data_IF_579767814327
#
_entry.id   IF_579767814327
#
_cell.length_a   1.000
_cell.length_b   1.000
_cell.length_c   1.000
_cell.angle_alpha   90.00
_cell.angle_beta   90.00
_cell.angle_gamma   90.00
#
_symmetry.space_group_name_H-M   'P 1'
#
loop_
_entity.id
_entity.type
_entity.pdbx_description
1 polymer ?
#
# COMPACT_ATOMS: atom_id res chain seq x y z
N UNK A 1 2.66 29.98 28.25
CA UNK A 1 3.31 28.62 28.40
C UNK A 1 4.08 28.21 26.93
N UNK A 2 4.01 29.32 25.66
CA UNK A 2 3.97 28.83 24.53
C UNK A 2 5.40 29.75 24.03
N UNK A 3 6.11 30.83 24.79
CA UNK A 3 7.02 31.76 24.78
C UNK A 3 8.44 31.02 24.63
N UNK A 4 8.65 29.89 25.73
CA UNK A 4 9.84 29.45 26.21
C UNK A 4 10.15 28.35 24.88
N UNK A 5 9.20 27.51 24.36
CA UNK A 5 9.19 26.86 23.32
C UNK A 5 9.70 27.64 22.05
N UNK A 6 8.93 28.93 21.71
CA UNK A 6 9.18 29.50 20.57
C UNK A 6 10.83 30.07 20.36
N UNK A 7 11.62 30.76 21.67
CA UNK A 7 12.66 30.62 21.50
C UNK A 7 13.98 29.49 21.65
N UNK A 8 13.55 28.52 21.70
CA UNK A 8 13.91 27.36 21.56
C UNK A 8 13.93 26.94 19.89
N UNK A 9 12.70 26.76 19.36
CA UNK A 9 12.52 26.76 18.12
C UNK A 9 13.16 27.64 16.92
N UNK A 10 13.27 28.85 17.85
CA UNK A 10 14.63 29.57 16.76
C UNK A 10 15.80 29.08 16.74
N UNK A 11 16.48 28.49 18.04
CA UNK A 11 17.77 28.07 17.58
C UNK A 11 17.78 26.40 17.32
N UNK A 12 17.16 26.21 16.99
CA UNK A 12 16.39 24.69 16.30
C UNK A 12 16.45 24.92 14.95
N UNK A 13 15.76 25.53 14.06
CA UNK A 13 15.90 26.42 13.43
C UNK A 13 17.23 26.75 12.24
N UNK A 14 18.15 27.27 13.25
CA UNK A 14 19.61 27.94 12.90
C UNK A 14 20.12 26.25 12.99
N UNK A 15 20.12 25.99 13.92
CA UNK A 15 21.02 24.21 14.16
C UNK A 15 20.51 23.39 13.04
N UNK A 16 19.02 23.42 12.67
CA UNK A 16 18.40 22.68 11.45
C UNK A 16 19.43 22.75 9.83
N UNK A 17 19.34 24.61 9.35
CA UNK A 17 19.72 24.59 8.94
C UNK A 17 21.98 24.90 8.62
N UNK A 18 22.38 24.75 9.86
CA UNK A 18 23.66 24.76 9.91
C UNK A 18 23.96 23.06 9.71
N UNK A 19 23.35 22.24 10.20
CA UNK A 19 23.31 20.69 9.51
C UNK A 19 23.34 20.25 8.04
N UNK A 20 22.39 21.53 7.51
CA UNK A 20 22.28 21.26 6.30
C UNK A 20 23.26 21.79 5.50
N UNK A 21 24.05 22.90 5.33
CA UNK A 21 25.39 23.45 5.44
C UNK A 21 26.34 22.87 5.26
N UNK A 22 26.54 22.13 6.65
CA UNK A 22 27.54 21.18 7.12
C UNK A 22 27.44 20.21 5.54
N UNK A 23 26.48 19.33 5.20
CA UNK A 23 26.23 18.01 4.87
C UNK A 23 26.11 18.54 3.30
N UNK A 24 26.30 19.70 2.58
CA UNK A 24 26.32 20.48 1.49
C UNK A 24 27.84 21.01 1.17
N UNK A 25 28.58 21.48 2.05
CA UNK A 25 29.94 21.39 2.08
C UNK A 25 30.67 20.05 2.17
N UNK A 26 30.30 18.96 2.93
CA UNK A 26 31.57 17.85 2.82
C UNK A 26 30.69 17.14 1.43
N UNK A 27 29.90 17.18 0.78
CA UNK A 27 29.26 16.18 -0.54
C UNK A 27 28.73 16.95 -1.41
N UNK A 28 29.66 17.76 -2.46
CA UNK A 28 28.91 19.02 -3.43
C UNK A 28 27.84 18.12 -4.20
N UNK A 29 28.20 16.72 -4.77
CA UNK A 29 26.95 15.62 -5.17
C UNK A 29 25.71 15.16 -4.67
N UNK A 30 26.09 15.62 -3.40
CA UNK A 30 25.02 14.81 -2.68
C UNK A 30 23.46 15.42 -3.16
N UNK A 31 22.79 15.19 -3.48
CA UNK A 31 20.98 15.98 -3.38
C UNK A 31 20.38 15.79 -2.25
N UNK A 32 20.30 16.69 -1.19
CA UNK A 32 19.85 17.14 -0.29
C UNK A 32 18.23 17.24 0.05
N UNK A 33 17.32 16.31 0.75
CA UNK A 33 16.29 16.29 0.09
C UNK A 33 15.80 17.06 1.81
N UNK A 34 15.23 18.05 1.89
CA UNK A 34 14.81 18.58 3.56
C UNK A 34 13.30 18.35 3.43
N UNK A 35 12.77 18.34 4.47
CA UNK A 35 10.84 17.95 4.63
C UNK A 35 10.97 18.70 6.13
N UNK A 36 9.67 19.69 6.04
CA UNK A 36 9.06 20.46 6.91
C UNK A 36 7.78 20.09 7.15
N UNK A 37 7.50 19.28 8.04
CA UNK A 37 5.78 19.67 8.04
C UNK A 37 4.87 20.36 8.85
N UNK A 38 3.91 20.48 8.63
CA UNK A 38 3.20 21.54 9.61
C UNK A 38 3.94 22.80 9.49
N UNK A 39 4.41 23.60 8.12
CA UNK A 39 5.15 24.72 8.28
C UNK A 39 4.46 26.33 8.78
N UNK A 40 3.46 26.35 8.77
CA UNK A 40 2.40 27.02 9.71
C UNK A 40 2.47 27.18 10.98
N UNK A 41 3.44 26.19 11.98
CA UNK A 41 3.48 25.81 13.34
C UNK A 41 5.08 27.31 13.46
N UNK A 42 6.09 27.45 12.29
CA UNK A 42 6.95 28.09 12.39
C UNK A 42 7.07 29.24 11.49
N UNK A 43 6.04 29.35 10.48
CA UNK A 43 6.05 30.50 9.57
C UNK A 43 4.74 31.17 9.66
N UNK A 44 3.88 30.65 10.62
CA UNK A 44 2.80 31.42 11.06
C UNK A 44 2.90 33.34 10.76
N UNK A 45 1.36 33.63 10.19
CA UNK A 45 1.47 34.88 10.17
C UNK A 45 1.01 35.64 11.30
N UNK A 46 1.51 36.67 11.44
CA UNK A 46 1.31 38.04 12.05
C UNK A 46 0.11 38.52 13.01
N UNK A 47 -0.04 38.05 14.06
CA UNK A 47 -1.14 38.67 14.69
C UNK A 47 -1.18 39.62 15.12
N UNK A 48 -1.73 41.04 14.76
CA UNK A 48 -1.41 42.76 15.44
C UNK A 48 -1.80 42.98 16.57
N UNK A 49 -1.32 43.95 17.18
CA UNK A 49 -0.44 44.00 18.59
C UNK A 49 -1.79 44.11 19.90
N UNK A 50 -1.41 43.36 20.97
CA UNK A 50 -2.29 43.51 22.09
C UNK A 50 -2.28 42.14 23.05
N UNK A 51 -1.73 41.61 22.55
CA UNK A 51 -0.91 40.51 23.87
C UNK A 51 0.69 40.64 23.62
N UNK A 52 0.97 40.53 25.15
CA UNK A 52 2.21 41.04 25.70
C UNK A 52 3.24 39.88 25.57
N UNK A 53 4.66 40.39 24.88
CA UNK A 53 6.00 39.80 24.42
C UNK A 53 6.35 38.39 23.46
N UNK A 54 5.15 37.66 23.28
CA UNK A 54 5.11 36.50 22.57
C UNK A 54 5.43 36.76 21.30
N UNK A 55 4.52 37.74 20.20
CA UNK A 55 4.57 38.29 18.78
C UNK A 55 6.43 38.64 18.47
N UNK A 56 6.93 38.91 19.06
CA UNK A 56 8.69 39.64 18.79
C UNK A 56 9.52 37.67 18.82
N UNK A 57 9.27 36.76 19.14
CA UNK A 57 9.83 35.52 19.62
C UNK A 57 9.63 34.71 17.74
N UNK A 58 8.25 34.58 18.06
CA UNK A 58 7.90 34.03 16.65
C UNK A 58 8.10 35.03 15.70
N UNK A 59 7.79 36.13 15.18
CA UNK A 59 8.84 37.04 14.19
C UNK A 59 10.28 36.72 14.02
N UNK A 60 10.89 36.09 14.91
CA UNK A 60 12.87 36.64 14.73
C UNK A 60 12.71 34.88 13.89
N UNK A 61 11.72 34.00 14.89
CA UNK A 61 12.14 32.76 14.02
C UNK A 61 11.69 32.35 12.50
N UNK A 62 10.69 33.17 12.53
CA UNK A 62 9.66 33.43 11.29
C UNK A 62 11.22 34.04 9.83
N UNK A 63 11.57 35.07 10.29
CA UNK A 63 12.84 35.69 9.68
C UNK A 63 13.94 34.48 9.45
N UNK A 64 14.15 34.04 10.99
CA UNK A 64 15.54 33.30 10.46
C UNK A 64 15.24 32.31 9.73
N UNK A 65 13.93 31.96 9.65
CA UNK A 65 13.50 30.50 8.56
C UNK A 65 13.65 31.23 7.05
N UNK A 66 13.28 32.11 6.74
CA UNK A 66 13.57 33.20 5.26
C UNK A 66 14.71 33.19 5.12
N UNK A 67 15.80 33.90 6.04
CA UNK A 67 16.97 34.15 5.65
C UNK A 67 17.94 33.06 5.03
N UNK A 68 17.07 31.73 6.11
CA UNK A 68 17.85 30.26 5.43
C UNK A 68 17.36 29.93 4.38
N UNK A 69 15.94 29.80 4.14
CA UNK A 69 15.31 29.44 2.83
C UNK A 69 16.36 30.54 1.50
N UNK A 70 16.62 31.34 1.96
CA UNK A 70 17.12 32.03 0.71
C UNK A 70 19.07 32.39 0.48
N UNK A 71 19.41 31.60 1.82
CA UNK A 71 20.55 31.14 1.19
C UNK A 71 20.34 29.27 0.36
N UNK A 72 19.70 28.52 0.99
CA UNK A 72 19.83 27.04 0.70
C UNK A 72 19.11 27.27 -1.16
N UNK A 73 18.00 28.11 -1.44
CA UNK A 73 18.01 28.41 -2.48
C UNK A 73 19.18 28.86 -4.02
N UNK A 74 20.70 29.02 -3.34
CA UNK A 74 21.48 29.07 -4.18
C UNK A 74 22.61 28.16 -4.16
N UNK A 75 21.83 26.75 -3.32
CA UNK A 75 22.39 25.45 -3.73
C UNK A 75 21.20 24.67 -4.72
N UNK A 76 21.99 24.09 -6.13
CA UNK A 76 21.25 23.57 -6.83
C UNK A 76 20.73 22.27 -6.51
N UNK A 77 21.87 21.55 -5.82
CA UNK A 77 21.61 20.70 -5.18
C UNK A 77 20.71 19.83 -3.67
N UNK A 78 19.91 21.18 -3.79
CA UNK A 78 18.87 21.28 -2.19
C UNK A 78 17.51 21.45 -3.18
N UNK A 79 16.65 20.21 -2.46
CA UNK A 79 15.03 20.08 -2.71
C UNK A 79 14.49 20.44 -1.44
N UNK A 80 13.35 20.98 -1.07
CA UNK A 80 12.52 21.39 -0.20
C UNK A 80 11.15 21.36 0.17
N UNK A 81 10.87 20.47 0.15
CA UNK A 81 9.24 19.99 0.99
C UNK A 81 8.78 20.43 2.19
N UNK A 82 7.50 21.25 1.68
CA UNK A 82 6.64 21.14 2.96
C UNK A 82 5.62 21.36 2.57
N UNK A 83 4.90 20.82 4.07
CA UNK A 83 3.35 20.44 3.87
C UNK A 83 2.84 21.90 5.12
N UNK A 84 1.48 22.07 4.81
CA UNK A 84 0.21 22.81 5.48
C UNK A 84 -0.58 22.44 5.51
N UNK A 85 -1.06 21.85 6.38
CA UNK A 85 -3.05 22.04 6.57
C UNK A 85 -3.90 23.26 6.71
N UNK A 86 -3.26 24.19 7.23
CA UNK A 86 -3.22 25.79 7.23
C UNK A 86 -2.74 27.03 6.59
N UNK A 87 -2.83 26.49 4.97
CA UNK A 87 -2.37 27.83 3.92
C UNK A 87 -2.21 29.07 4.04
N UNK A 88 -3.86 29.05 5.35
CA UNK A 88 -3.86 30.93 5.25
C UNK A 88 -3.79 31.46 6.34
N UNK A 89 -3.10 30.61 7.18
CA UNK A 89 -2.10 30.95 8.69
C UNK A 89 -0.40 30.52 8.26
N UNK A 90 -0.16 30.80 7.18
CA UNK A 90 1.48 30.90 7.06
C UNK A 90 1.57 32.01 6.14
N UNK A 91 2.44 33.11 6.97
CA UNK A 91 3.33 34.17 6.36
C UNK A 91 3.40 34.33 5.04
N UNK A 92 2.74 35.39 4.40
CA UNK A 92 2.56 35.67 2.75
C UNK A 92 4.46 36.00 2.30
N UNK A 93 4.84 35.81 3.18
CA UNK A 93 6.70 36.23 2.97
C UNK A 93 7.64 34.94 2.53
N UNK A 94 6.80 33.61 3.40
CA UNK A 94 7.21 32.32 2.96
C UNK A 94 6.51 31.88 2.27
N UNK A 95 5.08 31.84 1.82
CA UNK A 95 4.40 31.57 0.19
C UNK A 95 5.12 32.12 -1.07
N UNK A 96 5.55 33.43 -0.63
CA UNK A 96 6.31 34.18 -1.95
C UNK A 96 7.63 33.18 -2.60
N UNK A 97 8.49 32.72 -1.46
CA UNK A 97 9.85 32.07 -2.13
C UNK A 97 9.20 30.38 -2.11
N UNK A 98 8.15 30.15 -2.10
CA UNK A 98 7.85 28.77 -2.83
C UNK A 98 7.86 28.58 -4.04
N UNK A 99 8.44 27.99 -4.99
CA UNK A 99 8.15 27.90 -6.31
C UNK A 99 7.11 26.69 -7.13
N UNK A 100 6.54 26.13 -5.89
CA UNK A 100 5.43 25.33 -6.08
C UNK A 100 4.68 25.31 -5.47
N UNK A 101 3.47 25.64 -5.67
CA UNK A 101 1.92 25.22 -4.84
C UNK A 101 1.19 24.40 -4.83
N UNK A 102 1.39 22.99 -4.28
CA UNK A 102 0.16 21.99 -4.89
C UNK A 102 -1.06 21.80 -3.63
N UNK A 103 -2.54 21.85 -3.83
CA UNK A 103 -2.73 21.55 -2.71
C UNK A 103 -3.65 20.24 -3.21
N UNK A 104 -3.46 19.33 -2.23
CA UNK A 104 -3.89 17.55 -2.11
C UNK A 104 -4.80 17.69 -1.32
N UNK A 105 -6.09 17.34 -2.12
CA UNK A 105 -7.10 16.86 -1.48
C UNK A 105 -7.75 15.51 -1.13
N UNK A 106 -8.70 15.13 -0.21
CA UNK A 106 -9.04 13.75 -0.34
C UNK A 106 -8.86 13.01 -1.05
N UNK A 107 -8.42 11.70 -1.60
CA UNK A 107 -8.30 10.58 -2.11
C UNK A 107 -9.92 10.94 -3.58
N UNK A 108 -9.55 10.78 -4.37
CA UNK A 108 -10.71 10.58 -5.07
C UNK A 108 -10.73 8.84 -5.13
N UNK A 109 -12.46 8.12 -5.89
CA UNK A 109 -12.83 7.03 -5.47
C UNK A 109 -11.76 6.18 -6.06
N UNK A 110 -10.66 5.71 -6.74
CA UNK A 110 -10.10 5.37 -7.26
C UNK A 110 -9.02 5.00 -6.37
N UNK A 111 -8.38 6.63 -6.11
CA UNK A 111 -7.30 6.03 -4.95
C UNK A 111 -7.68 5.42 -3.91
N UNK A 112 -8.97 5.76 -3.39
CA UNK A 112 -9.60 5.16 -1.90
C UNK A 112 -9.97 3.49 -2.59
N UNK A 113 -10.14 3.14 -3.60
CA UNK A 113 -10.07 1.94 -3.77
C UNK A 113 -8.67 1.55 -3.84
N UNK A 114 -7.99 1.99 -4.46
CA UNK A 114 -6.19 1.23 -4.10
C UNK A 114 -6.08 1.48 -2.99
N UNK A 115 -6.14 2.32 -2.40
CA UNK A 115 -5.79 2.06 -0.91
C UNK A 115 -6.02 1.17 -0.30
N UNK A 116 -7.63 1.31 0.29
CA UNK A 116 -8.34 0.15 0.33
C UNK A 116 -7.82 -1.37 0.18
N UNK A 117 -7.48 -1.52 -1.42
CA UNK A 117 -6.92 -2.56 -2.11
C UNK A 117 -5.58 -3.19 -1.40
N UNK A 118 -4.71 -2.73 -1.16
CA UNK A 118 -3.19 -2.14 -1.03
C UNK A 118 -3.38 -2.65 0.43
N UNK A 119 -4.10 -2.93 1.30
CA UNK A 119 -4.24 -2.66 2.59
C UNK A 119 -5.04 -4.35 2.45
N UNK A 120 -6.01 -4.73 2.32
CA UNK A 120 -6.23 -6.33 2.33
C UNK A 120 -5.64 -7.25 1.84
N UNK A 121 -4.78 -6.50 0.60
CA UNK A 121 -3.46 -7.70 -0.14
C UNK A 121 -2.31 -7.75 1.05
N UNK A 122 -1.93 -6.80 1.58
CA UNK A 122 -0.94 -6.93 2.81
C UNK A 122 -1.91 -7.81 3.78
N UNK A 123 -2.64 -7.79 4.25
CA UNK A 123 -3.63 -8.44 5.01
C UNK A 123 -3.54 -9.99 4.77
N UNK A 124 -3.93 -10.39 3.64
CA UNK A 124 -3.43 -11.64 2.79
C UNK A 124 -2.56 -12.41 3.01
N UNK A 125 -1.49 -11.15 2.92
CA UNK A 125 0.12 -11.68 2.71
C UNK A 125 0.56 -11.92 4.57
N UNK A 126 0.30 -11.26 5.40
CA UNK A 126 0.38 -11.73 6.37
C UNK A 126 -0.75 -12.85 7.16
N UNK A 127 -1.44 -13.66 6.12
CA UNK A 127 -2.24 -14.31 6.70
C UNK A 127 -3.53 -14.15 7.50
N UNK A 128 -3.71 -12.46 7.87
CA UNK A 128 -4.66 -12.48 8.63
C UNK A 128 -5.98 -12.52 8.27
N UNK A 129 -6.31 -12.59 6.33
CA UNK A 129 -7.17 -12.42 5.72
C UNK A 129 -7.39 -13.64 4.75
N UNK A 130 -7.57 -14.52 4.95
CA UNK A 130 -8.07 -15.74 3.87
C UNK A 130 -8.69 -15.48 2.45
N UNK A 131 -8.15 -16.45 1.29
CA UNK A 131 -8.76 -16.41 0.15
C UNK A 131 -9.87 -16.71 0.18
N UNK A 132 -10.62 -16.53 -1.10
CA UNK A 132 -12.17 -17.19 -1.21
C UNK A 132 -11.42 -19.19 -1.01
N UNK A 133 -12.32 -19.43 -0.46
CA UNK A 133 -12.45 -21.00 -0.51
C UNK A 133 -13.11 -21.58 -1.80
N UNK A 134 -12.23 -21.61 -3.26
CA UNK A 134 -12.94 -22.44 -3.93
C UNK A 134 -13.56 -23.58 -3.60
N UNK A 135 -14.60 -24.06 -3.60
CA UNK A 135 -15.12 -25.37 -3.21
C UNK A 135 -14.16 -26.31 -3.95
N UNK A 136 -13.52 -27.06 -3.13
CA UNK A 136 -12.56 -27.94 -3.51
C UNK A 136 -13.19 -28.67 -4.66
N UNK A 137 -13.05 -28.99 -5.78
CA UNK A 137 -13.49 -30.12 -6.63
C UNK A 137 -13.12 -31.29 -5.95
N UNK A 138 -13.59 -31.91 -4.68
CA UNK A 138 -13.55 -32.97 -4.30
C UNK A 138 -14.76 -33.57 -4.41
N UNK A 139 -15.40 -33.87 -5.72
CA UNK A 139 -16.48 -34.37 -6.21
C UNK A 139 -16.00 -35.77 -7.04
N UNK A 140 -15.28 -36.80 -6.50
CA UNK A 140 -15.29 -38.29 -6.77
C UNK A 140 -15.34 -38.32 -8.36
N UNK A 141 -13.90 -38.91 -8.42
CA UNK A 141 -13.08 -39.71 -9.67
C UNK A 141 -13.09 -40.90 -9.11
N UNK A 142 -14.43 -41.73 -8.49
CA UNK A 142 -14.45 -42.96 -8.18
C UNK A 142 -14.03 -43.73 -9.63
N UNK A 143 -12.89 -44.18 -9.36
CA UNK A 143 -12.50 -45.26 -10.11
C UNK A 143 -13.48 -46.31 -10.44
N UNK A 144 -14.37 -46.87 -11.26
CA UNK A 144 -14.53 -48.27 -11.62
C UNK A 144 -13.52 -48.82 -11.33
N UNK A 145 -13.03 -49.46 -10.44
CA UNK A 145 -11.98 -51.22 -10.22
C UNK A 145 -13.26 -51.98 -10.92
N UNK A 146 -12.45 -52.23 -12.15
CA UNK A 146 -12.55 -53.64 -12.80
C UNK A 146 -12.41 -54.58 -12.49
N UNK A 147 -11.98 -54.90 -10.59
CA UNK A 147 -12.12 -56.47 -10.71
C UNK A 147 -13.13 -57.44 -11.72
N UNK A 148 -13.20 -57.50 -12.51
CA UNK A 148 -14.01 -59.23 -13.39
C UNK A 148 -12.83 -60.16 -14.17
N UNK A 149 -12.80 -61.17 -13.47
CA UNK A 149 -12.32 -62.47 -13.75
C UNK A 149 -11.06 -62.80 -14.62
N UNK A 150 -10.71 -63.15 -14.23
CA UNK A 150 -9.36 -63.96 -15.28
C UNK A 150 -10.16 -65.59 -15.39
N UNK A 151 -10.73 -66.13 -16.18
CA UNK A 151 -10.41 -67.51 -16.73
C UNK A 151 -10.40 -67.41 -18.10
N UNK A 152 -9.37 -68.08 -18.60
CA UNK A 152 -9.80 -69.30 -19.62
C UNK A 152 -9.13 -68.47 -20.87
N UNK A 153 -7.71 -68.99 -21.59
CA UNK A 153 -7.05 -69.03 -22.75
C UNK A 153 -6.77 -67.90 -24.12
N UNK A 154 -5.80 -68.47 -23.72
CA UNK A 154 -4.77 -67.95 -24.81
C UNK A 154 -4.99 -68.41 -26.44
N UNK A 155 -5.59 -68.20 -27.26
CA UNK A 155 -5.04 -68.07 -28.42
C UNK A 155 -5.89 -66.87 -29.38
N UNK A 156 -5.26 -66.99 -30.98
CA UNK A 156 -5.68 -66.55 -32.05
C UNK A 156 -6.41 -64.86 -31.79
N UNK A 157 -5.42 -63.66 -32.04
CA UNK A 157 -5.72 -62.85 -33.53
C UNK A 157 -5.30 -61.66 -33.12
N UNK A 158 -3.59 -62.34 -33.73
CA UNK A 158 -3.25 -61.29 -33.95
C UNK A 158 -2.67 -61.05 -35.39
N UNK A 159 -3.95 -60.28 -36.00
CA UNK A 159 -3.89 -59.88 -37.05
C UNK A 159 -4.73 -58.75 -37.29
N UNK A 160 -4.51 -57.49 -37.33
CA UNK A 160 -5.38 -56.44 -38.14
C UNK A 160 -4.97 -55.30 -38.60
N UNK A 161 -4.26 -54.59 -37.57
CA UNK A 161 -4.16 -52.82 -37.90
C UNK A 161 -2.85 -52.02 -37.78
N UNK A 162 -1.86 -53.14 -38.23
CA UNK A 162 -0.50 -52.31 -38.42
C UNK A 162 -0.09 -52.55 -40.13
N UNK A 163 -1.30 -51.37 -40.55
CA UNK A 163 -0.60 -51.35 -42.08
C UNK A 163 -0.91 -49.65 -42.25
N UNK A 164 -0.03 -48.85 -42.00
CA UNK A 164 -0.05 -47.53 -42.54
C UNK A 164 1.19 -46.79 -41.75
N UNK A 165 2.28 -46.90 -43.08
CA UNK A 165 3.54 -46.35 -42.38
C UNK A 165 3.70 -46.17 -43.79
N UNK A 166 4.12 -45.30 -44.58
CA UNK A 166 5.49 -45.21 -45.89
C UNK A 166 6.31 -44.71 -45.22
N UNK A 167 7.62 -45.84 -45.45
CA UNK A 167 9.41 -45.60 -45.36
C UNK A 167 9.81 -45.07 -46.49
N UNK A 168 10.94 -44.26 -45.72
CA UNK A 168 12.11 -44.55 -46.96
C UNK A 168 13.72 -43.62 -45.75
N UNK A 169 13.97 -44.08 -44.93
CA UNK A 169 15.28 -44.38 -44.99
C UNK A 169 16.30 -43.43 -45.33
N UNK A 170 17.82 -43.03 -45.01
CA UNK A 170 18.95 -44.52 -43.88
C UNK A 170 19.76 -43.39 -43.91
N UNK A 171 20.45 -43.76 -42.13
CA UNK A 171 22.13 -43.85 -41.98
C UNK A 171 22.85 -42.63 -42.41
N UNK A 172 23.85 -42.69 -41.32
CA UNK A 172 25.23 -42.80 -40.90
C UNK A 172 25.79 -41.01 -41.05
N UNK A 173 26.22 -40.28 -39.87
CA UNK A 173 27.50 -39.97 -39.62
C UNK A 173 28.72 -39.15 -40.09
N UNK A 174 29.74 -38.83 -39.14
CA UNK A 174 29.96 -38.12 -38.20
C UNK A 174 30.63 -36.56 -37.71
N UNK A 175 30.58 -36.42 -36.60
CA UNK A 175 31.86 -34.92 -36.63
C UNK A 175 31.22 -33.78 -36.00
N UNK A 176 31.54 -33.22 -34.92
CA UNK A 176 32.38 -32.30 -34.09
C UNK A 176 31.60 -30.69 -34.19
N UNK A 177 31.26 -29.95 -33.81
CA UNK A 177 31.82 -29.50 -32.27
C UNK A 177 31.02 -29.00 -30.89
N UNK A 178 31.24 -28.95 -30.29
CA UNK A 178 31.27 -28.03 -28.37
C UNK A 178 31.43 -29.01 -27.23
N UNK A 179 32.76 -29.01 -26.59
CA UNK A 179 32.68 -29.44 -25.35
C UNK A 179 32.12 -28.38 -24.58
N UNK A 180 31.92 -29.05 -23.58
CA UNK A 180 30.67 -28.63 -22.45
C UNK A 180 31.36 -27.41 -21.02
N UNK A 181 31.36 -26.40 -20.27
CA UNK A 181 31.28 -25.73 -19.17
C UNK A 181 30.82 -26.43 -18.33
N UNK A 182 31.39 -27.43 -17.20
CA UNK A 182 30.77 -27.56 -16.03
C UNK A 182 30.42 -26.57 -14.95
N UNK A 183 29.59 -26.68 -14.37
CA UNK A 183 29.10 -25.53 -13.39
C UNK A 183 29.12 -26.69 -12.00
N UNK A 184 29.79 -25.89 -10.60
CA UNK A 184 29.99 -26.97 -9.46
C UNK A 184 28.76 -27.51 -8.79
N UNK A 185 29.18 -29.01 -8.27
CA UNK A 185 27.20 -29.34 -7.76
C UNK A 185 27.38 -28.92 -6.25
N UNK A 186 26.11 -28.13 -5.78
CA UNK A 186 26.30 -27.74 -4.50
C UNK A 186 26.09 -28.77 -3.44
N UNK A 187 26.83 -28.05 -2.02
CA UNK A 187 27.11 -28.64 -1.05
C UNK A 187 25.93 -29.40 -0.19
N UNK A 188 25.70 -30.52 0.08
CA UNK A 188 25.23 -31.71 0.47
C UNK A 188 24.55 -31.31 2.23
N UNK A 189 23.59 -30.96 2.74
CA UNK A 189 23.27 -31.15 3.96
C UNK A 189 23.27 -30.54 5.09
N UNK A 190 22.72 -30.02 5.57
CA UNK A 190 21.53 -29.80 7.06
C UNK A 190 20.28 -30.05 7.15
N UNK A 191 19.39 -31.17 7.21
CA UNK A 191 18.30 -31.51 7.31
C UNK A 191 17.61 -30.69 8.39
N UNK A 192 16.47 -29.75 7.94
CA UNK A 192 15.20 -29.34 8.29
C UNK A 192 14.09 -30.00 7.69
N UNK A 193 13.81 -30.54 8.54
CA UNK A 193 12.28 -31.19 7.48
C UNK A 193 11.76 -30.01 6.86
N UNK A 194 10.99 -30.09 5.48
CA UNK A 194 10.44 -28.90 5.06
C UNK A 194 9.11 -29.19 5.83
N UNK A 195 8.94 -27.86 5.98
CA UNK A 195 7.85 -27.77 6.96
C UNK A 195 6.67 -27.61 5.74
N UNK A 196 5.70 -28.98 6.09
CA UNK A 196 4.37 -28.45 4.99
C UNK A 196 4.05 -27.45 4.28
N UNK A 197 4.40 -27.39 3.10
CA UNK A 197 4.40 -26.09 2.10
C UNK A 197 2.49 -26.49 2.14
N UNK A 198 2.06 -25.60 2.96
CA UNK A 198 0.47 -25.37 2.62
C UNK A 198 0.51 -24.10 1.70
N UNK A 199 -0.01 -25.14 1.27
CA UNK A 199 -0.46 -24.32 -0.53
C UNK A 199 -1.67 -23.07 0.10
N UNK A 200 -1.44 -22.24 0.62
CA UNK A 200 -2.13 -21.01 1.03
C UNK A 200 -1.96 -20.39 -0.27
N UNK A 201 -3.36 -20.22 -0.88
CA UNK A 201 -3.53 -19.47 -2.00
C UNK A 201 -3.79 -17.91 -1.05
N UNK A 202 -3.16 -17.17 -1.24
CA UNK A 202 -3.67 -15.68 -0.88
C UNK A 202 -3.65 -14.91 -1.24
N UNK A 203 -4.51 -13.79 -0.86
CA UNK A 203 -5.43 -12.92 -1.37
C UNK A 203 -3.93 -12.21 -2.59
N UNK A 204 -4.47 -12.02 -3.93
CA UNK A 204 -3.79 -11.29 -5.27
C UNK A 204 -4.25 -10.93 -6.31
N UNK A 205 -3.97 -10.30 -7.15
CA UNK A 205 -4.75 -9.62 -7.80
C UNK A 205 -5.42 -10.08 -8.81
N UNK A 206 -5.69 -11.45 -8.66
CA UNK A 206 -7.12 -12.47 -9.03
C UNK A 206 -8.04 -12.25 -8.14
N UNK A 207 -8.13 -12.03 -7.07
CA UNK A 207 -9.56 -11.92 -6.27
C UNK A 207 -9.80 -10.46 -5.95
N UNK A 208 -8.36 -9.70 -5.99
CA UNK A 208 -8.77 -7.68 -5.94
C UNK A 208 -7.86 -7.31 -6.64
N UNK A 209 -8.08 -7.06 -7.90
CA UNK A 209 -7.64 -6.60 -9.45
C UNK A 209 -7.45 -4.94 -8.79
N UNK A 210 -6.46 -4.56 -9.59
CA UNK A 210 -6.30 -3.14 -9.88
C UNK A 210 -7.61 -2.64 -10.31
N UNK A 211 -8.13 -1.20 -10.38
CA UNK A 211 -9.09 -0.49 -10.53
C UNK A 211 -9.60 -1.15 -12.11
N UNK A 212 -8.51 -0.61 -12.98
CA UNK A 212 -8.84 -0.43 -14.25
C UNK A 212 -9.20 -1.73 -14.91
N UNK A 213 -8.56 -3.25 -14.28
CA UNK A 213 -8.98 -4.59 -14.33
C UNK A 213 -10.12 -4.96 -13.97
N UNK A 214 -10.45 -3.94 -12.77
CA UNK A 214 -12.09 -4.55 -12.08
C UNK A 214 -12.79 -4.04 -13.52
N UNK A 215 -12.51 -2.54 -13.58
CA UNK A 215 -13.99 -2.10 -14.39
C UNK A 215 -13.96 -2.94 -16.09
N UNK A 216 -13.02 -3.12 -16.81
CA UNK A 216 -12.72 -4.02 -17.45
C UNK A 216 -13.60 -5.48 -17.47
N UNK A 217 -13.38 -6.49 -16.30
CA UNK A 217 -13.55 -7.62 -16.16
C UNK A 217 -14.95 -8.20 -15.46
N UNK A 218 -15.16 -7.22 -14.62
CA UNK A 218 -16.67 -7.18 -13.46
C UNK A 218 -17.29 -5.85 -13.45
N UNK A 219 -17.62 -5.20 -14.65
CA UNK A 219 -18.66 -4.38 -14.97
C UNK A 219 -19.79 -4.37 -14.36
N UNK A 220 -20.21 -5.66 -14.70
CA UNK A 220 -22.09 -5.61 -14.10
C UNK A 220 -21.87 -6.88 -12.78
N UNK A 221 -20.97 -7.63 -12.43
CA UNK A 221 -20.90 -8.73 -11.43
C UNK A 221 -21.02 -7.89 -10.01
N UNK A 222 -22.20 -7.45 -9.47
CA UNK A 222 -22.44 -6.67 -8.41
C UNK A 222 -22.15 -7.59 -7.22
N UNK A 223 -22.12 -8.75 -7.24
CA UNK A 223 -21.49 -9.27 -6.10
C UNK A 223 -20.09 -10.10 -5.87
N UNK A 224 -19.41 -9.62 -7.20
CA UNK A 224 -17.94 -9.83 -6.81
C UNK A 224 -17.18 -9.27 -6.06
N UNK A 225 -15.94 -9.60 -5.14
CA UNK A 225 -15.62 -9.18 -4.48
C UNK A 225 -14.94 -7.77 -4.74
N UNK A 226 -14.07 -7.58 -6.05
CA UNK A 226 -13.54 -6.71 -6.34
C UNK A 226 -15.01 -5.23 -6.65
N UNK A 227 -16.24 -5.59 -6.90
CA UNK A 227 -17.13 -4.66 -7.09
C UNK A 227 -17.82 -4.31 -5.17
N UNK A 228 -17.44 -5.33 -4.30
CA UNK A 228 -17.88 -5.36 -3.34
C UNK A 228 -16.84 -3.76 -2.56
N UNK A 229 -15.54 -4.51 -2.45
CA UNK A 229 -14.84 -3.50 -2.55
C UNK A 229 -14.60 -1.87 -2.89
N UNK A 230 -15.16 -1.84 -4.21
CA UNK A 230 -15.30 -0.49 -5.05
C UNK A 230 -16.27 0.23 -4.45
N UNK A 231 -17.88 -0.76 -3.88
CA UNK A 231 -18.76 -0.31 -3.24
C UNK A 231 -18.41 0.67 -2.49
N UNK A 232 -17.49 0.05 -1.45
CA UNK A 232 -17.08 0.38 0.03
C UNK A 232 -16.13 1.68 -0.28
N UNK A 233 -15.56 1.56 -1.50
CA UNK A 233 -14.43 3.18 -1.43
C UNK A 233 -15.62 3.91 -2.00
N UNK A 234 -16.63 3.56 -2.95
CA UNK A 234 -17.27 5.13 -3.24
C UNK A 234 -18.50 4.90 -2.20
N UNK A 235 -18.65 4.52 -1.10
CA UNK A 235 -18.97 4.82 -0.09
C UNK A 235 -18.36 5.84 0.88
N UNK A 236 -17.09 5.58 0.54
CA UNK A 236 -16.23 5.79 1.79
C UNK A 236 -15.65 7.24 1.37
N UNK A 237 -16.67 8.51 1.10
CA UNK A 237 -16.06 9.90 0.59
C UNK A 237 -15.98 10.66 1.86
N UNK A 238 -14.95 11.82 1.40
CA UNK A 238 -14.36 12.89 2.23
C UNK A 238 -13.61 11.96 3.30
N UNK A 239 -13.29 10.95 3.40
CA UNK A 239 -12.13 9.99 3.78
C UNK A 239 -10.66 10.43 3.86
N UNK A 240 -10.03 10.74 5.02
CA UNK A 240 -8.72 11.11 4.64
C UNK A 240 -7.74 9.78 4.31
N UNK A 241 -6.81 10.02 3.86
CA UNK A 241 -5.75 8.78 3.69
C UNK A 241 -5.11 7.80 4.64
N UNK A 242 -5.35 8.20 6.05
CA UNK A 242 -5.36 8.20 7.39
C UNK A 242 -6.61 7.38 7.73
N UNK A 243 -7.41 7.71 7.74
CA UNK A 243 -8.41 7.03 8.20
C UNK A 243 -8.98 5.54 6.87
N UNK A 244 -8.89 6.21 5.71
CA UNK A 244 -8.58 4.84 4.74
C UNK A 244 -7.25 3.97 5.51
N UNK A 245 -6.52 3.89 5.60
CA UNK A 245 -5.11 2.76 5.85
C UNK A 245 -5.57 2.15 7.55
N UNK A 246 -6.59 2.94 7.95
CA UNK A 246 -6.41 2.34 9.66
C UNK A 246 -8.16 1.75 9.31
N UNK A 247 -9.01 1.57 8.60
CA UNK A 247 -10.19 0.78 8.73
C UNK A 247 -10.51 -0.44 8.45
N UNK A 248 -9.50 -1.02 7.87
CA UNK A 248 -8.90 -2.57 7.53
C UNK A 248 -8.96 -3.31 8.57
N UNK A 249 -7.72 -2.48 9.64
CA UNK A 249 -7.63 -3.25 11.05
C UNK A 249 -8.50 -2.90 12.09
N UNK A 250 -8.99 -1.77 11.96
CA UNK A 250 -10.32 -1.42 12.76
C UNK A 250 -11.62 -2.90 12.43
N UNK A 251 -11.77 -2.97 11.51
CA UNK A 251 -12.71 -3.14 11.09
C UNK A 251 -13.25 -4.73 11.51
N UNK A 252 -11.78 -5.64 10.66
CA UNK A 252 -11.31 -7.05 12.09
C UNK A 252 -11.42 -6.94 13.10
N UNK A 253 -11.24 -6.13 13.91
CA UNK A 253 -11.02 -6.10 15.27
C UNK A 253 -12.16 -5.90 15.70
N UNK A 254 -13.35 -4.88 15.47
CA UNK A 254 -14.58 -4.65 15.74
C UNK A 254 -15.69 -5.97 15.60
N UNK A 255 -15.45 -6.41 14.04
CA UNK A 255 -16.67 -7.02 13.64
C UNK A 255 -16.54 -8.30 12.77
N UNK A 256 -15.90 -9.11 13.27
CA UNK A 256 -14.95 -10.23 12.47
C UNK A 256 -14.41 -11.31 14.66
N UNK A 257 -14.76 -12.54 14.08
CA UNK A 257 -13.85 -13.36 15.12
C UNK A 257 -13.27 -14.63 14.47
N UNK A 258 -13.15 -14.70 13.17
CA UNK A 258 -12.66 -15.73 12.48
C UNK A 258 -11.01 -15.29 12.40
N UNK A 259 -10.27 -16.19 12.34
CA UNK A 259 -8.16 -16.22 12.52
C UNK A 259 -8.12 -17.40 11.70
N UNK A 260 -8.07 -17.89 10.70
CA UNK A 260 -7.70 -16.13 9.88
C UNK A 260 -9.43 -16.03 9.25
N UNK A 261 -9.50 -14.93 9.51
CA UNK A 261 -10.69 -14.41 8.78
C UNK A 261 -11.11 -14.70 7.17
N UNK A 262 -12.10 -15.00 6.54
CA UNK A 262 -12.14 -15.18 4.84
C UNK A 262 -12.49 -13.52 4.49
N UNK A 263 -11.54 -13.15 3.01
CA UNK A 263 -12.19 -12.31 2.46
C UNK A 263 -13.21 -11.52 2.47
N UNK A 264 -14.28 -12.26 2.21
CA UNK A 264 -16.08 -11.80 1.82
C UNK A 264 -16.56 -11.30 3.75
N UNK A 265 -16.20 -12.16 4.34
CA UNK A 265 -16.76 -11.38 6.03
C UNK A 265 -16.00 -10.26 6.18
N UNK A 266 -14.33 -10.23 6.23
CA UNK A 266 -13.92 -9.23 6.07
C UNK A 266 -14.27 -7.44 5.52
N UNK A 267 -14.61 -8.19 4.59
CA UNK A 267 -14.98 -6.85 3.30
C UNK A 267 -16.69 -6.20 3.98
N UNK A 268 -17.41 -7.27 4.19
CA UNK A 268 -18.47 -7.07 4.61
C UNK A 268 -18.30 -6.20 6.34
N UNK A 269 -17.43 -6.60 7.11
CA UNK A 269 -16.89 -6.09 8.29
C UNK A 269 -16.42 -4.51 7.97
N UNK A 270 -15.45 -4.13 6.62
CA UNK A 270 -15.25 -3.13 6.09
C UNK A 270 -16.44 -2.22 5.80
N UNK A 271 -17.44 -2.66 5.20
CA UNK A 271 -18.57 -1.94 4.87
C UNK A 271 -18.97 -1.27 6.29
N UNK A 272 -19.91 -2.41 7.18
CA UNK A 272 -19.80 -1.52 8.46
C UNK A 272 -19.26 -0.51 8.76
N UNK A 273 -18.03 -1.15 8.72
CA UNK A 273 -16.22 -0.06 9.85
C UNK A 273 -17.25 1.46 8.89
N UNK A 274 -17.54 1.34 7.50
CA UNK A 274 -17.08 2.66 7.24
C UNK A 274 -18.32 3.35 7.25
N UNK A 275 -19.42 2.66 7.21
CA UNK A 275 -21.00 3.19 7.51
C UNK A 275 -20.66 3.86 9.09
N UNK A 276 -20.18 3.11 9.92
CA UNK A 276 -19.93 3.97 11.35
C UNK A 276 -19.28 4.89 10.78
N UNK A 277 -18.30 4.96 10.44
CA UNK A 277 -17.11 5.70 10.44
C UNK A 277 -17.78 7.22 9.61
N UNK A 278 -18.85 7.00 8.84
CA UNK A 278 -19.62 8.31 7.73
C UNK A 278 -20.48 8.69 8.93
N UNK A 279 -21.18 7.79 9.90
CA UNK A 279 -21.76 8.17 10.47
C UNK A 279 -21.25 9.11 11.61
N UNK A 280 -20.07 9.38 12.38
CA UNK A 280 -19.51 9.92 12.97
C UNK A 280 -18.70 11.19 12.24
N UNK A 281 -18.38 11.11 11.11
CA UNK A 281 -17.95 12.53 10.57
C UNK A 281 -19.43 13.54 10.41
N UNK A 282 -21.02 12.59 10.27
CA UNK A 282 -21.67 13.62 9.71
C UNK A 282 -22.22 14.02 11.36
N UNK A 283 -22.53 13.69 12.68
CA UNK A 283 -22.28 14.28 13.93
C UNK A 283 -21.15 14.90 14.23
N UNK A 284 -20.06 15.03 13.68
CA UNK A 284 -18.70 16.05 14.03
C UNK A 284 -19.20 17.11 13.17
N UNK A 285 -19.78 16.92 11.50
CA UNK A 285 -19.89 18.12 11.05
C UNK A 285 -21.41 18.89 11.37
N UNK A 286 -22.08 18.50 12.07
CA UNK A 286 -23.37 19.22 12.55
C UNK A 286 -23.25 19.47 13.88
N UNK A 287 -21.81 19.61 14.60
CA UNK A 287 -21.90 20.18 15.94
C UNK A 287 -22.43 19.51 17.10
N UNK A 288 -22.70 18.23 17.06
CA UNK A 288 -23.77 17.80 18.35
C UNK A 288 -22.92 16.57 19.29
N UNK A 289 -21.32 17.35 19.19
CA UNK A 289 -20.82 16.44 20.03
C UNK A 289 -19.52 17.30 20.84
N UNK A 290 -20.11 18.90 20.44
CA UNK A 290 -19.38 19.82 21.47
C UNK A 290 -20.35 19.95 22.92
N UNK A 291 -21.09 19.42 23.32
CA UNK A 291 -22.02 19.78 24.51
C UNK A 291 -21.76 18.42 25.89
N UNK A 292 -21.01 17.60 25.80
CA UNK A 292 -20.94 16.90 26.98
C UNK A 292 -19.78 16.71 27.46
N UNK A 293 -18.35 17.39 27.34
CA UNK A 293 -17.21 17.55 28.06
C UNK A 293 -16.88 18.70 28.89
N UNK A 294 -17.98 19.46 28.86
CA UNK A 294 -18.15 20.72 30.27
C UNK A 294 -18.98 20.43 31.03
N UNK A 295 -19.00 20.00 31.99
CA UNK A 295 -19.42 19.35 33.56
C UNK A 295 -18.94 19.21 34.32
#
# INVERSE_FOLDING_TARGET
MFSQDFVESGKVVNKLFAMIESMLDEDENALICVFIDEIESLAGKRQYPGSSNEPQDSLRAVNALLIALDRLRCRPNVLLFCTSNLIEAVDPAFIDRIDMKQQISNPGPRARYEILRSCYLELGQCGIIAPVRQPLEAATLEQPSQEMLLDGDEDELASGWASLIPSSSSSSSPDRYYTPFSSPPPPHHSTKAPRSQVDFHVVDDRDLPPHHLMMLHFPADEASLPRTLWKVAAKSTNFSGRTLRRLPVLSLAMYTTQDPCPIDEALNALSEAVDNESLREQKDSTGETKMLDCC
#
